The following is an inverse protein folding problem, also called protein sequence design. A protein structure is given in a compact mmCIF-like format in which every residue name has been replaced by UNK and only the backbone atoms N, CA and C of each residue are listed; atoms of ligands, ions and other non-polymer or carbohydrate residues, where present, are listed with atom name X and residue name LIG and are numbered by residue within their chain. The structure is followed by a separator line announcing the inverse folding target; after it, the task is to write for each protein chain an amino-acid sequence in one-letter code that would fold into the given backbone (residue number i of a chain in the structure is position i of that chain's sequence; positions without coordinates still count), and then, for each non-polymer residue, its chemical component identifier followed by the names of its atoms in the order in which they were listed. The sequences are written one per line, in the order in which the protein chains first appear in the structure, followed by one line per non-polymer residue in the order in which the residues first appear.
data_IF_723398705893
#
_entry.id   IF_723398705893
#
_cell.length_a   1.000
_cell.length_b   1.000
_cell.length_c   1.000
_cell.angle_alpha   90.00
_cell.angle_beta   90.00
_cell.angle_gamma   90.00
#
_symmetry.space_group_name_H-M   'P 1'
#
loop_
_entity.id
_entity.type
_entity.pdbx_description
1 polymer ?
#
# COMPACT_ATOMS: atom_id res chain seq x y z
N UNK A 1 21.12 -9.94 32.96
CA UNK A 1 22.37 -10.62 33.27
C UNK A 1 22.31 -11.50 32.16
N UNK A 2 23.44 -11.63 31.34
CA UNK A 2 23.79 -11.66 30.30
C UNK A 2 24.30 -13.40 30.91
N UNK A 3 24.06 -14.68 30.52
CA UNK A 3 25.23 -15.70 30.83
C UNK A 3 25.44 -16.70 28.88
N UNK A 4 26.07 -16.62 28.35
CA UNK A 4 26.72 -17.41 27.26
C UNK A 4 27.46 -18.61 28.07
N UNK A 5 27.17 -19.43 27.56
CA UNK A 5 28.61 -20.46 27.43
C UNK A 5 28.35 -22.19 26.01
N UNK A 6 29.29 -21.54 25.70
CA UNK A 6 29.83 -22.78 24.63
C UNK A 6 30.95 -23.85 25.38
N UNK A 7 31.33 -25.26 25.09
CA UNK A 7 32.17 -25.71 23.82
C UNK A 7 31.78 -27.02 24.29
N UNK A 8 31.47 -27.74 23.38
CA UNK A 8 32.68 -28.26 22.32
C UNK A 8 33.39 -29.90 23.09
N UNK A 9 33.33 -31.00 22.09
CA UNK A 9 34.62 -31.84 22.10
C UNK A 9 33.79 -33.25 21.01
N UNK A 10 34.13 -33.62 20.15
CA UNK A 10 35.03 -34.60 19.32
C UNK A 10 34.59 -35.17 18.70
N UNK A 11 34.91 -35.75 17.48
CA UNK A 11 35.93 -35.90 16.99
C UNK A 11 35.10 -36.54 14.90
N UNK A 12 36.20 -36.24 14.23
CA UNK A 12 36.55 -36.62 12.80
C UNK A 12 36.96 -38.09 12.60
N UNK A 13 36.47 -38.91 11.29
CA UNK A 13 36.80 -38.57 10.14
C UNK A 13 36.07 -39.98 9.23
N UNK A 14 36.37 -40.08 7.66
CA UNK A 14 35.34 -40.07 6.54
C UNK A 14 34.66 -41.04 6.24
N UNK A 15 33.81 -41.12 4.93
CA UNK A 15 33.60 -41.84 3.79
C UNK A 15 32.44 -41.22 3.12
N UNK A 16 33.24 -41.29 1.54
CA UNK A 16 32.80 -40.77 0.54
C UNK A 16 31.67 -41.47 0.18
N UNK A 17 30.69 -40.99 -0.46
CA UNK A 17 29.81 -40.17 -1.79
C UNK A 17 29.04 -40.46 -2.28
N UNK A 18 28.54 -39.36 -2.91
CA UNK A 18 27.03 -39.41 -3.56
C UNK A 18 26.84 -37.86 -3.53
N UNK A 19 26.42 -37.36 -4.16
CA UNK A 19 26.37 -35.97 -4.52
C UNK A 19 25.08 -35.93 -6.32
N UNK A 20 23.76 -36.11 -6.13
CA UNK A 20 22.81 -36.07 -6.46
C UNK A 20 22.98 -34.32 -6.70
N UNK A 21 22.71 -33.82 -7.59
CA UNK A 21 22.64 -32.25 -7.83
C UNK A 21 21.13 -32.58 -8.77
N UNK A 22 19.59 -32.39 -7.96
CA UNK A 22 18.48 -32.04 -8.64
C UNK A 22 18.71 -30.25 -8.81
N UNK A 23 18.67 -29.97 -10.13
CA UNK A 23 18.47 -28.66 -10.71
C UNK A 23 17.15 -28.61 -10.29
N UNK A 24 17.19 -27.68 -8.97
CA UNK A 24 15.46 -26.23 -9.00
C UNK A 24 15.57 -25.09 -9.13
N UNK A 25 15.02 -25.09 -10.28
CA UNK A 25 14.70 -23.27 -10.40
C UNK A 25 15.06 -22.38 -9.63
N UNK A 26 15.85 -21.77 -9.24
CA UNK A 26 15.84 -20.07 -8.47
C UNK A 26 14.96 -19.33 -9.10
N UNK A 27 13.75 -19.13 -8.74
CA UNK A 27 12.67 -18.18 -8.80
C UNK A 27 12.90 -16.84 -7.78
N UNK A 28 13.95 -15.89 -7.27
CA UNK A 28 13.86 -14.86 -6.82
C UNK A 28 14.51 -14.04 -7.11
N UNK A 29 14.02 -12.57 -7.02
CA UNK A 29 14.76 -11.50 -7.61
C UNK A 29 15.86 -11.02 -6.73
N UNK A 30 15.79 -11.25 -5.51
CA UNK A 30 17.11 -10.86 -4.73
C UNK A 30 18.19 -11.57 -4.48
N UNK A 31 18.76 -11.89 -5.78
CA UNK A 31 20.32 -12.53 -5.94
C UNK A 31 20.32 -11.47 -6.69
N UNK A 32 20.15 -11.12 -7.74
CA UNK A 32 20.61 -9.90 -8.40
C UNK A 32 20.66 -8.60 -8.06
N UNK A 33 20.41 -8.00 -6.58
CA UNK A 33 20.69 -6.75 -6.13
C UNK A 33 22.12 -7.11 -5.80
N UNK A 34 22.47 -8.12 -5.06
CA UNK A 34 23.69 -8.60 -4.14
C UNK A 34 24.79 -8.49 -5.73
N UNK A 35 23.84 -8.76 -6.84
CA UNK A 35 25.10 -8.57 -7.85
C UNK A 35 25.95 -7.40 -8.18
N UNK A 36 24.73 -6.60 -8.33
CA UNK A 36 24.85 -5.27 -8.68
C UNK A 36 25.59 -4.37 -8.01
N UNK A 37 25.97 -4.75 -6.33
CA UNK A 37 26.79 -3.52 -4.92
C UNK A 37 27.88 -4.34 -5.58
N UNK A 38 28.27 -5.66 -5.99
CA UNK A 38 29.94 -5.84 -5.87
C UNK A 38 30.58 -5.39 -6.94
N UNK A 39 30.00 -4.27 -8.11
CA UNK A 39 30.62 -4.44 -9.36
C UNK A 39 30.39 -2.81 -9.81
N UNK A 40 29.95 -2.09 -8.57
CA UNK A 40 30.03 -0.74 -8.53
C UNK A 40 31.00 0.28 -8.04
N UNK A 41 32.22 -1.26 -7.54
CA UNK A 41 33.69 -0.12 -6.77
C UNK A 41 34.67 -0.31 -7.46
N UNK A 42 34.37 -1.10 -8.49
CA UNK A 42 35.66 -1.04 -8.97
C UNK A 42 35.93 0.01 -10.53
N UNK A 43 35.86 1.02 -10.84
CA UNK A 43 35.94 2.36 -11.55
C UNK A 43 36.37 3.39 -11.30
N UNK A 44 37.67 3.32 -10.80
CA UNK A 44 38.85 4.48 -11.06
C UNK A 44 39.85 4.30 -11.43
N UNK A 45 40.05 3.98 -12.98
CA UNK A 45 41.22 4.36 -13.61
C UNK A 45 41.00 3.84 -15.46
N UNK A 46 41.16 4.76 -16.36
CA UNK A 46 41.38 4.59 -17.69
C UNK A 46 42.06 3.26 -17.75
N UNK A 47 41.32 2.09 -18.90
CA UNK A 47 42.14 1.50 -19.79
C UNK A 47 40.69 0.04 -19.80
N UNK A 48 40.79 0.26 -21.49
CA UNK A 48 40.03 -0.88 -22.20
C UNK A 48 40.91 -1.66 -22.35
N UNK A 49 39.89 -3.08 -21.35
CA UNK A 49 40.04 -4.31 -21.21
C UNK A 49 39.01 -5.21 -21.62
N UNK A 50 39.82 -5.88 -22.62
CA UNK A 50 38.61 -7.20 -23.10
C UNK A 50 38.70 -8.23 -22.09
N UNK A 51 38.17 -8.44 -20.71
CA UNK A 51 38.44 -10.08 -19.84
C UNK A 51 37.39 -10.77 -20.38
N UNK A 52 38.27 -11.69 -21.02
CA UNK A 52 37.67 -12.82 -21.77
C UNK A 52 37.23 -13.93 -20.04
N UNK A 53 36.21 -14.46 -20.35
CA UNK A 53 35.88 -15.06 -18.77
C UNK A 53 36.85 -16.53 -18.52
N UNK A 54 37.56 -16.54 -18.07
CA UNK A 54 39.24 -17.39 -17.78
C UNK A 54 39.05 -18.03 -16.16
N UNK A 55 37.82 -18.50 -15.57
CA UNK A 55 37.51 -19.02 -14.46
C UNK A 55 36.49 -19.84 -13.52
N UNK A 56 36.46 -20.83 -14.03
CA UNK A 56 35.89 -22.33 -14.04
C UNK A 56 36.01 -23.23 -14.73
N UNK A 57 37.10 -23.49 -14.63
CA UNK A 57 38.37 -24.43 -15.17
C UNK A 57 39.33 -24.94 -14.21
N UNK A 58 38.87 -25.51 -13.19
CA UNK A 58 39.37 -26.44 -12.17
C UNK A 58 38.81 -27.67 -11.70
N UNK A 59 38.04 -28.35 -12.56
CA UNK A 59 37.63 -29.64 -12.10
C UNK A 59 36.68 -30.14 -13.46
N UNK A 60 37.28 -30.52 -14.13
CA UNK A 60 36.17 -31.51 -15.15
C UNK A 60 36.87 -31.95 -16.78
N UNK A 61 37.06 -33.26 -16.25
CA UNK A 61 38.35 -34.08 -17.05
C UNK A 61 37.56 -34.03 -18.48
N UNK A 62 38.63 -34.11 -19.50
CA UNK A 62 38.58 -34.01 -20.71
C UNK A 62 37.40 -35.29 -21.10
N UNK A 63 36.91 -35.05 -22.33
CA UNK A 63 35.84 -35.76 -23.08
C UNK A 63 34.50 -35.35 -23.01
N UNK A 64 33.86 -34.00 -23.59
CA UNK A 64 32.68 -33.89 -24.21
C UNK A 64 32.76 -32.36 -24.77
N UNK A 65 33.14 -32.05 -26.14
CA UNK A 65 33.55 -30.93 -26.53
C UNK A 65 32.69 -31.05 -27.97
N UNK A 66 31.45 -30.80 -27.85
CA UNK A 66 31.15 -29.48 -29.68
C UNK A 66 29.76 -29.84 -29.51
N UNK A 67 28.82 -30.16 -28.82
CA UNK A 67 27.29 -29.66 -28.61
C UNK A 67 26.63 -28.93 -27.49
N UNK A 68 27.04 -29.00 -26.70
CA UNK A 68 26.71 -27.86 -25.43
C UNK A 68 26.45 -26.23 -26.13
N UNK A 69 28.46 -25.93 -26.93
CA UNK A 69 28.64 -24.19 -26.97
C UNK A 69 27.77 -23.90 -27.57
N UNK A 70 26.95 -24.77 -28.62
CA UNK A 70 26.07 -23.66 -29.45
C UNK A 70 25.15 -22.94 -28.78
N UNK A 71 24.40 -24.32 -28.03
CA UNK A 71 22.93 -24.03 -27.74
C UNK A 71 23.32 -22.70 -26.49
N UNK A 72 24.08 -22.88 -25.89
CA UNK A 72 24.25 -21.54 -24.64
C UNK A 72 24.75 -20.40 -25.50
N UNK A 73 25.70 -20.42 -26.43
CA UNK A 73 25.49 -19.19 -27.11
C UNK A 73 24.54 -18.52 -28.11
N UNK A 74 23.61 -19.32 -28.38
CA UNK A 74 22.17 -19.01 -28.88
C UNK A 74 21.20 -18.54 -28.05
N UNK A 75 21.25 -19.12 -26.76
CA UNK A 75 20.37 -18.65 -25.68
C UNK A 75 20.99 -17.70 -24.96
N UNK A 76 21.89 -17.41 -24.84
CA UNK A 76 22.72 -16.25 -24.43
C UNK A 76 22.46 -14.80 -25.26
N UNK A 77 22.96 -14.88 -26.80
CA UNK A 77 22.60 -14.34 -27.54
C UNK A 77 20.74 -13.47 -27.77
N UNK A 78 20.12 -14.77 -27.48
CA UNK A 78 18.62 -14.27 -27.67
C UNK A 78 18.11 -13.55 -26.69
N UNK A 79 18.75 -14.33 -24.43
CA UNK A 79 18.50 -13.73 -23.31
C UNK A 79 19.03 -11.92 -23.72
N UNK A 80 20.49 -12.03 -24.16
CA UNK A 80 21.19 -10.32 -24.14
C UNK A 80 20.26 -9.57 -25.74
N UNK A 81 19.21 -10.49 -26.61
CA UNK A 81 18.97 -9.84 -27.90
C UNK A 81 17.43 -9.22 -27.38
N UNK A 82 16.82 -9.78 -25.86
CA UNK A 82 15.42 -9.61 -25.32
C UNK A 82 15.84 -8.25 -24.19
N UNK A 83 16.95 -8.55 -23.70
CA UNK A 83 17.04 -7.56 -22.88
C UNK A 83 17.68 -6.10 -23.44
N UNK A 84 17.75 -6.10 -24.83
CA UNK A 84 18.00 -4.60 -25.22
C UNK A 84 17.05 -4.26 -26.05
N UNK A 85 15.87 -4.50 -25.79
CA UNK A 85 14.36 -3.30 -26.42
C UNK A 85 14.02 -2.64 -25.39
N UNK A 86 14.53 -2.17 -24.23
CA UNK A 86 13.70 -1.52 -23.64
C UNK A 86 13.34 -0.20 -23.81
N UNK A 87 12.70 0.38 -24.25
CA UNK A 87 12.69 1.80 -24.70
C UNK A 87 12.88 2.40 -23.82
N UNK A 88 13.80 3.57 -24.49
CA UNK A 88 14.82 4.66 -23.69
C UNK A 88 13.42 5.60 -22.51
N UNK A 89 14.24 6.23 -21.10
CA UNK A 89 13.33 6.14 -20.08
C UNK A 89 12.19 7.31 -20.54
N UNK A 90 12.49 8.66 -21.22
CA UNK A 90 11.88 9.35 -21.86
C UNK A 90 10.77 9.01 -23.04
N UNK A 91 10.97 8.07 -23.75
CA UNK A 91 9.73 6.72 -24.36
C UNK A 91 8.76 6.41 -23.45
N UNK A 92 9.61 5.81 -22.70
CA UNK A 92 8.82 4.95 -21.53
C UNK A 92 7.59 6.55 -20.76
N UNK A 93 8.31 7.59 -21.21
CA UNK A 93 7.24 8.40 -19.69
C UNK A 93 6.67 9.03 -20.77
N UNK A 94 6.32 8.78 -22.45
CA UNK A 94 5.30 9.43 -23.49
C UNK A 94 4.24 8.45 -23.15
N UNK A 95 5.03 7.00 -23.25
CA UNK A 95 4.01 5.78 -23.36
C UNK A 95 2.73 5.54 -22.23
N UNK A 96 3.71 6.28 -20.96
CA UNK A 96 2.96 6.61 -19.90
C UNK A 96 1.79 7.24 -19.73
N UNK A 97 2.34 8.37 -20.14
CA UNK A 97 1.00 9.34 -19.96
C UNK A 97 0.22 9.10 -21.15
N UNK A 98 0.42 8.46 -22.12
CA UNK A 98 -1.03 8.38 -23.47
C UNK A 98 -1.28 7.22 -22.75
N UNK A 99 -1.35 6.11 -22.07
CA UNK A 99 -2.32 5.23 -21.14
C UNK A 99 -2.33 5.74 -20.07
N UNK A 100 -2.22 6.74 -19.15
CA UNK A 100 -3.16 7.42 -18.60
C UNK A 100 -3.98 8.04 -19.01
N UNK A 101 -3.64 9.12 -20.14
CA UNK A 101 -4.69 9.45 -20.86
C UNK A 101 -5.91 9.01 -21.53
N UNK A 102 -5.49 7.91 -21.87
CA UNK A 102 -6.36 6.69 -22.44
C UNK A 102 -7.74 6.70 -21.25
N UNK A 103 -6.89 5.72 -20.02
CA UNK A 103 -7.90 5.85 -19.17
C UNK A 103 -8.44 6.71 -18.61
N UNK A 104 -8.03 7.95 -18.88
CA UNK A 104 -9.38 8.95 -18.45
C UNK A 104 -9.99 9.43 -19.13
N UNK A 105 -9.86 9.44 -21.01
CA UNK A 105 -11.00 9.32 -22.25
C UNK A 105 -10.92 8.00 -23.00
N UNK A 106 -11.75 6.47 -22.41
CA UNK A 106 -11.72 5.89 -22.95
C UNK A 106 -12.53 5.58 -24.57
N UNK A 107 -13.24 6.99 -24.46
CA UNK A 107 -13.79 7.46 -25.62
C UNK A 107 -13.52 7.68 -26.96
N UNK A 108 -11.54 8.74 -26.23
CA UNK A 108 -11.28 9.04 -27.34
C UNK A 108 -9.95 8.45 -27.91
N UNK A 109 -9.59 8.93 -28.96
CA UNK A 109 -7.90 8.36 -29.66
C UNK A 109 -7.15 8.69 -29.24
N UNK A 110 -6.34 8.18 -28.90
CA UNK A 110 -5.11 8.65 -27.88
C UNK A 110 -4.23 7.76 -28.56
N UNK A 111 -3.19 8.60 -29.36
CA UNK A 111 -2.23 8.21 -30.09
C UNK A 111 -0.61 8.74 -29.56
N UNK A 112 0.05 7.88 -29.14
CA UNK A 112 1.75 8.47 -28.90
C UNK A 112 2.47 8.37 -29.97
N UNK A 113 3.66 9.59 -30.30
CA UNK A 113 4.48 10.08 -31.33
C UNK A 113 3.53 9.78 -32.34
N UNK A 114 2.68 10.82 -32.80
CA UNK A 114 1.70 11.13 -33.86
C UNK A 114 2.53 12.55 -33.97
N UNK A 115 2.43 12.32 -35.98
CA UNK A 115 2.99 13.17 -36.71
C UNK A 115 1.58 14.03 -37.41
N UNK A 116 1.83 15.59 -37.15
CA UNK A 116 0.48 16.49 -37.64
C UNK A 116 1.31 17.54 -38.36
N UNK A 117 0.82 17.98 -40.08
CA UNK A 117 1.28 18.14 -40.40
C UNK A 117 1.17 19.36 -40.30
N UNK A 118 1.92 20.76 -39.46
CA UNK A 118 2.14 22.11 -39.25
C UNK A 118 1.13 22.74 -40.35
N UNK A 119 0.32 24.16 -40.14
CA UNK A 119 -0.62 24.60 -40.80
C UNK A 119 0.31 25.97 -41.95
N UNK A 120 0.96 26.43 -40.74
CA UNK A 120 1.86 27.29 -40.99
C UNK A 120 3.21 26.73 -41.38
N UNK A 121 4.15 26.48 -41.03
CA UNK A 121 5.59 26.02 -41.53
C UNK A 121 5.31 24.48 -42.48
N UNK A 122 4.03 24.08 -42.89
CA UNK A 122 4.33 23.14 -43.74
C UNK A 122 4.88 21.61 -43.60
N UNK A 123 5.75 22.13 -42.68
CA UNK A 123 6.55 20.23 -41.96
C UNK A 123 5.83 19.46 -40.79
N UNK A 124 5.94 18.31 -41.20
CA UNK A 124 5.61 17.39 -39.93
C UNK A 124 5.92 17.62 -38.90
N UNK A 125 5.17 17.78 -37.65
CA UNK A 125 5.64 17.74 -36.10
C UNK A 125 5.31 16.65 -35.86
N UNK A 126 6.03 16.14 -34.79
CA UNK A 126 6.64 15.05 -33.94
C UNK A 126 5.43 15.68 -32.71
N UNK A 127 4.36 14.98 -32.25
CA UNK A 127 4.00 15.10 -30.96
C UNK A 127 4.01 13.73 -30.36
N UNK A 128 4.55 13.98 -29.15
CA UNK A 128 4.44 13.12 -27.51
C UNK A 128 2.99 12.22 -27.79
N UNK A 129 2.14 13.04 -27.58
CA UNK A 129 0.79 12.21 -27.47
C UNK A 129 -0.35 13.35 -27.79
N UNK A 130 -1.25 12.83 -28.72
CA UNK A 130 -2.21 13.71 -29.23
C UNK A 130 -3.66 13.14 -28.56
N UNK A 131 -4.45 13.39 -28.84
CA UNK A 131 -5.64 13.17 -28.29
C UNK A 131 -7.10 13.77 -29.26
N UNK A 132 -7.48 12.74 -29.94
CA UNK A 132 -8.52 13.08 -31.02
C UNK A 132 -9.63 12.48 -30.43
N UNK A 133 -10.90 13.26 -30.30
CA UNK A 133 -12.11 13.58 -29.56
C UNK A 133 -12.97 14.11 -30.80
N UNK A 134 -13.87 13.48 -31.08
CA UNK A 134 -15.54 13.55 -31.64
C UNK A 134 -16.58 14.04 -31.09
N UNK A 135 -17.23 15.46 -30.47
CA UNK A 135 -18.29 16.12 -30.34
C UNK A 135 -18.94 16.46 -30.87
N UNK A 136 -20.37 15.58 -30.76
CA UNK A 136 -21.17 16.50 -32.05
C UNK A 136 -20.85 16.14 -33.09
N UNK A 137 -20.35 17.45 -33.92
CA UNK A 137 -20.68 17.92 -35.19
C UNK A 137 -18.92 18.12 -35.31
N UNK A 138 -18.47 18.42 -34.20
CA UNK A 138 -17.07 19.03 -33.99
C UNK A 138 -15.82 17.94 -33.90
N UNK A 139 -15.08 18.26 -35.00
CA UNK A 139 -13.47 17.02 -33.92
C UNK A 139 -12.76 18.03 -33.36
N UNK A 140 -12.14 17.49 -32.27
CA UNK A 140 -11.41 18.33 -31.39
C UNK A 140 -10.24 17.87 -31.27
N UNK A 141 -9.02 18.41 -31.70
CA UNK A 141 -7.40 17.73 -31.44
C UNK A 141 -6.89 18.31 -29.92
N UNK A 142 -6.50 17.48 -29.20
CA UNK A 142 -5.73 18.21 -28.26
C UNK A 142 -4.46 17.64 -28.30
N UNK A 143 -3.39 18.62 -28.14
CA UNK A 143 -1.93 17.75 -27.76
C UNK A 143 -1.40 17.72 -26.75
N UNK A 144 -0.37 16.88 -26.14
CA UNK A 144 0.23 16.57 -25.19
C UNK A 144 1.63 16.55 -25.03
N UNK A 145 2.50 17.93 -24.86
CA UNK A 145 4.11 17.10 -24.75
C UNK A 145 4.52 16.96 -23.30
N UNK A 146 5.39 16.09 -23.17
CA UNK A 146 5.79 15.15 -22.08
C UNK A 146 7.16 15.32 -21.81
N UNK A 147 7.45 16.43 -20.44
CA UNK A 147 9.13 16.16 -19.96
C UNK A 147 9.16 15.44 -19.13
N UNK A 148 10.22 14.31 -19.13
CA UNK A 148 11.03 13.44 -18.16
C UNK A 148 12.46 13.83 -17.84
N UNK A 149 12.33 15.53 -17.82
CA UNK A 149 13.57 16.41 -17.12
C UNK A 149 13.89 16.26 -15.44
N UNK A 150 15.15 16.04 -15.05
CA UNK A 150 15.34 16.10 -13.61
C UNK A 150 14.91 17.29 -12.72
N UNK A 151 14.79 18.42 -13.56
CA UNK A 151 14.80 19.68 -12.67
C UNK A 151 13.63 19.89 -13.53
N UNK A 152 12.45 21.14 -12.84
CA UNK A 152 11.28 21.43 -13.16
C UNK A 152 11.54 22.19 -14.76
N UNK A 153 10.29 22.18 -15.23
CA UNK A 153 10.18 22.53 -16.22
C UNK A 153 10.09 24.43 -16.76
N UNK A 154 10.90 24.61 -17.58
CA UNK A 154 11.28 26.26 -17.74
C UNK A 154 10.09 26.89 -18.34
N UNK A 155 10.28 28.33 -18.42
CA UNK A 155 9.40 29.12 -19.95
C UNK A 155 9.73 28.81 -21.39
N UNK A 156 11.30 28.25 -21.38
CA UNK A 156 11.73 27.75 -22.65
C UNK A 156 10.99 26.97 -23.55
N UNK A 157 10.55 25.89 -22.63
CA UNK A 157 9.37 25.11 -23.02
C UNK A 157 8.63 25.36 -23.27
N UNK A 158 7.41 26.24 -22.56
CA UNK A 158 6.34 26.45 -22.35
C UNK A 158 5.95 27.09 -23.87
N UNK A 159 7.13 28.21 -23.74
CA UNK A 159 7.13 29.00 -25.30
C UNK A 159 7.33 28.35 -26.43
N UNK A 160 8.26 27.03 -26.57
CA UNK A 160 8.01 26.39 -27.97
C UNK A 160 7.05 25.59 -27.95
N UNK A 161 6.50 24.78 -26.98
CA UNK A 161 5.17 24.14 -26.98
C UNK A 161 4.54 25.20 -27.90
N UNK A 162 3.61 26.47 -27.24
CA UNK A 162 2.61 27.54 -27.44
C UNK A 162 2.76 27.12 -29.18
N UNK A 163 4.50 27.37 -29.89
CA UNK A 163 4.33 27.76 -31.00
C UNK A 163 3.75 26.36 -31.41
N UNK A 164 4.16 25.26 -30.90
CA UNK A 164 3.13 24.04 -31.57
C UNK A 164 2.42 23.98 -31.82
N UNK A 165 1.38 24.31 -30.89
CA UNK A 165 0.02 24.90 -30.32
C UNK A 165 -0.85 25.52 -31.91
N UNK A 166 -0.43 26.37 -31.96
CA UNK A 166 -0.30 27.13 -33.00
C UNK A 166 -0.12 26.73 -34.54
N UNK A 167 0.93 26.48 -34.48
CA UNK A 167 1.16 25.58 -36.27
C UNK A 167 0.28 24.47 -36.09
N UNK A 168 -0.19 23.51 -35.66
CA UNK A 168 -0.79 22.52 -35.95
C UNK A 168 -2.20 22.43 -35.47
N UNK A 169 -2.32 23.83 -35.12
CA UNK A 169 -4.23 24.41 -35.11
C UNK A 169 -4.46 23.41 -34.01
N UNK A 170 -4.32 22.89 -32.74
CA UNK A 170 -4.40 22.66 -31.75
C UNK A 170 -5.80 22.93 -30.53
N UNK A 171 -7.23 22.71 -30.91
CA UNK A 171 -8.03 22.73 -30.26
C UNK A 171 -7.36 23.57 -28.28
N UNK A 172 -6.67 22.71 -27.74
CA UNK A 172 -5.83 22.85 -26.30
C UNK A 172 -4.53 21.93 -26.59
N UNK A 173 -3.84 22.83 -25.77
CA UNK A 173 -2.23 22.29 -25.12
C UNK A 173 -2.27 22.19 -24.28
N UNK A 174 -1.87 20.42 -23.58
CA UNK A 174 -1.37 20.49 -22.27
C UNK A 174 0.77 19.55 -22.27
N UNK A 175 0.60 20.48 -20.91
CA UNK A 175 2.12 19.66 -21.02
C UNK A 175 2.29 18.50 -19.40
N UNK A 176 2.56 17.41 -19.71
CA UNK A 176 2.80 16.62 -18.69
C UNK A 176 4.48 16.80 -18.51
N UNK A 177 4.74 17.14 -16.93
CA UNK A 177 6.01 16.72 -16.34
C UNK A 177 6.03 16.02 -15.25
N UNK A 178 7.22 15.28 -15.20
CA UNK A 178 7.63 14.40 -14.03
C UNK A 178 7.90 14.89 -12.96
N UNK A 179 8.73 16.42 -13.01
CA UNK A 179 9.18 16.77 -11.84
C UNK A 179 8.55 18.40 -11.46
N UNK A 180 7.25 18.63 -12.65
CA UNK A 180 6.83 19.77 -12.07
C UNK A 180 7.21 21.07 -13.38
N UNK A 181 6.98 21.81 -12.72
CA UNK A 181 7.40 23.53 -13.49
C UNK A 181 7.95 24.93 -12.29
N UNK A 182 8.13 25.40 -13.09
CA UNK A 182 9.06 26.71 -12.38
C UNK A 182 8.22 28.15 -12.56
N UNK A 183 7.79 28.73 -11.55
CA UNK A 183 6.59 29.70 -11.45
C UNK A 183 6.71 30.98 -12.75
N UNK A 184 7.38 30.63 -13.64
CA UNK A 184 7.78 31.58 -14.19
C UNK A 184 7.08 30.86 -15.39
N UNK A 185 7.37 29.49 -15.86
CA UNK A 185 6.28 28.90 -16.83
C UNK A 185 5.18 28.77 -16.41
N UNK A 186 4.44 28.78 -15.21
CA UNK A 186 2.89 28.49 -14.53
C UNK A 186 2.89 29.67 -14.94
N UNK A 187 2.82 30.33 -15.07
CA UNK A 187 2.38 31.92 -15.61
C UNK A 187 2.32 32.07 -16.80
N UNK A 188 3.49 31.76 -18.08
CA UNK A 188 3.46 31.86 -19.29
C UNK A 188 2.07 30.76 -19.47
N UNK A 189 2.48 29.74 -19.45
CA UNK A 189 1.34 28.54 -19.99
C UNK A 189 -0.15 29.53 -19.15
N UNK A 190 -0.61 29.29 -18.44
CA UNK A 190 -1.49 30.52 -18.06
C UNK A 190 -2.29 31.64 -18.83
N UNK A 191 -1.27 32.67 -19.09
CA UNK A 191 -1.64 33.13 -20.58
C UNK A 191 -1.75 32.95 -21.96
N UNK A 192 -1.23 31.58 -21.77
CA UNK A 192 -0.89 31.23 -23.35
C UNK A 192 -2.29 30.45 -23.49
N UNK A 193 -3.05 29.89 -22.30
CA UNK A 193 -4.43 28.87 -22.07
C UNK A 193 -3.54 27.14 -22.37
N UNK A 194 -2.27 27.10 -21.77
CA UNK A 194 -1.96 25.73 -21.74
C UNK A 194 -2.15 25.16 -20.67
N UNK A 195 -2.47 24.05 -20.57
CA UNK A 195 -2.23 23.25 -19.29
C UNK A 195 -1.41 22.68 -18.48
N UNK A 196 -0.86 22.47 -17.23
CA UNK A 196 0.26 22.31 -16.67
C UNK A 196 -0.09 20.94 -15.88
N UNK A 197 0.49 19.67 -16.07
CA UNK A 197 -0.15 18.70 -15.31
C UNK A 197 1.80 18.00 -14.93
N UNK A 198 1.19 17.38 -13.88
CA UNK A 198 2.23 16.65 -13.20
C UNK A 198 1.79 14.76 -13.16
N UNK A 199 2.88 14.35 -13.52
CA UNK A 199 2.61 12.26 -13.60
C UNK A 199 2.30 12.21 -12.30
N UNK A 200 0.79 11.26 -11.89
CA UNK A 200 1.09 10.97 -10.32
C UNK A 200 0.75 9.25 -10.68
N UNK A 201 1.50 8.50 -10.44
CA UNK A 201 1.79 7.33 -10.53
C UNK A 201 1.92 6.34 -8.89
N UNK A 202 1.41 5.40 -8.63
CA UNK A 202 1.99 4.78 -7.54
C UNK A 202 2.65 3.86 -7.36
N UNK A 203 2.54 2.80 -9.26
CA UNK A 203 3.28 1.79 -9.74
C UNK A 203 4.46 1.61 -9.48
N UNK A 204 5.14 0.66 -9.69
CA UNK A 204 7.25 0.49 -8.91
C UNK A 204 7.67 0.64 -10.50
N UNK A 205 7.83 1.57 -10.83
CA UNK A 205 8.52 2.28 -12.12
C UNK A 205 9.60 3.64 -11.69
N UNK A 206 10.20 4.35 -12.74
CA UNK A 206 11.11 5.30 -12.36
C UNK A 206 10.56 6.62 -11.95
N UNK A 207 8.98 6.56 -12.18
CA UNK A 207 8.28 7.65 -12.22
C UNK A 207 7.14 7.70 -10.53
N UNK A 208 7.50 6.88 -10.27
CA UNK A 208 6.59 6.33 -8.36
C UNK A 208 6.53 7.21 -7.95
N UNK A 209 5.23 7.58 -7.26
CA UNK A 209 4.71 8.73 -6.31
C UNK A 209 4.01 8.17 -5.15
N UNK A 210 4.68 8.39 -3.85
CA UNK A 210 4.17 8.20 -3.00
C UNK A 210 3.01 8.91 -2.38
N UNK A 211 1.78 8.50 -2.75
CA UNK A 211 0.57 9.37 -2.01
C UNK A 211 -0.12 8.70 -0.82
N UNK A 212 -0.70 9.57 -0.08
CA UNK A 212 -2.07 9.32 1.01
C UNK A 212 -2.87 10.37 1.15
N UNK A 213 -3.76 9.91 1.88
CA UNK A 213 -5.27 10.76 1.48
C UNK A 213 -4.80 10.99 3.17
N UNK A 214 -5.43 12.41 3.87
CA UNK A 214 -5.51 12.54 4.98
C UNK A 214 -6.81 12.20 4.88
N UNK A 215 -7.35 11.46 6.28
CA UNK A 215 -8.04 10.26 7.34
C UNK A 215 -8.47 11.03 8.69
N UNK A 216 -9.26 10.19 8.97
CA UNK A 216 -9.87 10.41 10.23
C UNK A 216 -10.94 9.04 10.72
N UNK A 217 -10.64 8.50 11.70
CA UNK A 217 -11.64 7.13 11.53
C UNK A 217 -11.55 7.33 13.67
N UNK A 218 -13.00 7.68 13.66
CA UNK A 218 -14.07 7.58 14.64
C UNK A 218 -14.26 5.89 14.85
N UNK A 219 -13.85 5.92 16.59
CA UNK A 219 -13.58 3.84 16.71
C UNK A 219 -14.31 4.43 18.18
N UNK A 220 -15.38 3.61 18.34
CA UNK A 220 -16.61 3.29 19.54
C UNK A 220 -15.60 1.65 19.94
N UNK A 221 -15.10 2.04 21.59
CA UNK A 221 -14.10 0.98 22.36
C UNK A 221 -14.93 0.52 23.47
N UNK A 222 -14.62 -0.56 24.14
CA UNK A 222 -15.09 -0.91 25.66
C UNK A 222 -14.17 -0.64 26.30
N UNK A 223 -14.04 1.01 26.61
CA UNK A 223 -12.34 1.21 27.31
C UNK A 223 -12.14 0.66 28.81
N UNK A 224 -13.44 0.36 29.32
CA UNK A 224 -13.43 -0.39 30.51
C UNK A 224 -14.08 -0.87 30.81
N UNK A 225 -14.34 -1.84 32.05
CA UNK A 225 -15.47 -2.22 32.70
C UNK A 225 -15.23 -3.08 34.14
N UNK A 226 -16.44 -2.91 34.45
CA UNK A 226 -16.66 -3.76 35.75
C UNK A 226 -17.71 -4.97 36.00
N UNK A 227 -16.97 -5.71 37.14
CA UNK A 227 -18.25 -7.00 37.08
C UNK A 227 -18.68 -6.63 38.73
N UNK A 228 -19.94 -6.44 38.88
CA UNK A 228 -21.02 -6.61 40.44
C UNK A 228 -21.31 -7.70 40.53
N UNK A 229 -20.93 -8.32 41.63
CA UNK A 229 -21.43 -9.70 42.03
C UNK A 229 -22.40 -9.43 43.28
N UNK A 230 -23.56 -9.74 43.74
CA UNK A 230 -24.28 -9.75 44.97
C UNK A 230 -25.40 -10.96 44.87
N UNK A 231 -24.99 -11.44 46.27
CA UNK A 231 -25.67 -12.73 46.68
C UNK A 231 -26.85 -12.47 46.62
N UNK A 232 -28.15 -13.52 46.29
CA UNK A 232 -29.24 -13.15 47.02
C UNK A 232 -29.71 -14.42 47.51
N UNK A 233 -28.84 -14.87 48.31
CA UNK A 233 -28.74 -15.78 48.95
C UNK A 233 -28.29 -15.33 50.31
N UNK A 234 -28.98 -15.63 51.29
CA UNK A 234 -28.55 -15.16 53.08
C UNK A 234 -27.33 -15.78 53.40
N UNK A 235 -26.11 -16.30 52.18
CA UNK A 235 -24.69 -17.21 52.72
C UNK A 235 -23.43 -15.83 52.24
N UNK A 236 -22.92 -15.21 53.09
CA UNK A 236 -22.11 -14.27 52.69
C UNK A 236 -20.91 -15.27 51.26
N UNK A 237 -20.73 -14.88 50.77
CA UNK A 237 -19.70 -14.65 49.89
C UNK A 237 -18.26 -14.28 50.60
N UNK A 238 -16.88 -15.71 50.00
CA UNK A 238 -16.09 -15.43 50.08
C UNK A 238 -15.28 -14.89 49.11
N UNK A 239 -14.83 -14.39 48.21
CA UNK A 239 -14.24 -13.87 47.39
C UNK A 239 -12.30 -15.15 47.23
N UNK A 240 -12.61 -16.70 47.14
CA UNK A 240 -11.46 -17.09 47.45
C UNK A 240 -10.80 -17.91 46.32
N UNK A 241 -11.15 -17.38 45.42
CA UNK A 241 -10.72 -17.96 43.93
C UNK A 241 -10.25 -17.05 42.85
N UNK A 242 -9.23 -17.65 42.18
CA UNK A 242 -8.36 -16.84 41.01
C UNK A 242 -9.40 -15.93 40.24
N UNK A 243 -8.68 -15.06 39.26
CA UNK A 243 -9.16 -14.38 38.48
C UNK A 243 -10.45 -13.78 38.26
N UNK A 244 -11.43 -12.76 38.56
CA UNK A 244 -12.91 -13.07 38.93
C UNK A 244 -13.43 -12.46 36.93
N UNK A 245 -12.01 -12.61 36.35
CA UNK A 245 -12.80 -12.72 34.51
C UNK A 245 -13.06 -14.51 34.00
N UNK A 246 -12.60 -14.90 34.78
CA UNK A 246 -12.92 -16.97 34.33
C UNK A 246 -13.80 -16.96 35.30
N UNK A 247 -14.58 -16.75 35.94
CA UNK A 247 -16.06 -17.42 36.75
C UNK A 247 -17.17 -17.77 35.33
N UNK A 248 -17.15 -18.88 35.37
CA UNK A 248 -18.44 -19.55 34.74
C UNK A 248 -19.78 -19.03 35.43
N UNK A 249 -20.45 -18.67 34.48
CA UNK A 249 -21.74 -18.80 35.24
C UNK A 249 -22.62 -19.68 34.63
N UNK A 250 -23.94 -20.23 35.32
CA UNK A 250 -24.71 -21.30 35.11
C UNK A 250 -26.07 -20.85 35.13
N UNK A 251 -26.87 -21.47 34.61
CA UNK A 251 -28.61 -21.44 34.45
C UNK A 251 -28.74 -21.86 35.48
N UNK A 252 -30.38 -21.40 35.88
CA UNK A 252 -30.61 -22.31 36.65
C UNK A 252 -31.16 -23.95 36.27
N UNK A 253 -31.22 -24.74 35.17
CA UNK A 253 -30.73 -25.71 34.88
C UNK A 253 -29.44 -26.22 35.06
N UNK A 254 -28.78 -26.02 36.04
CA UNK A 254 -27.30 -25.52 36.28
C UNK A 254 -26.41 -26.50 34.91
N UNK A 255 -27.23 -25.81 33.55
CA UNK A 255 -25.93 -25.81 32.85
C UNK A 255 -24.79 -24.57 32.57
N UNK A 256 -23.63 -24.79 32.13
CA UNK A 256 -22.96 -23.70 31.95
C UNK A 256 -23.25 -22.67 31.06
N UNK A 257 -23.34 -21.65 31.06
CA UNK A 257 -23.24 -20.28 29.78
C UNK A 257 -22.55 -20.09 29.56
N UNK A 258 -21.01 -20.40 30.39
CA UNK A 258 -19.79 -19.95 30.15
C UNK A 258 -19.35 -18.37 30.87
N UNK A 259 -17.99 -18.14 30.45
CA UNK A 259 -17.07 -17.14 31.51
C UNK A 259 -17.70 -15.75 31.45
N UNK A 260 -17.72 -15.31 32.47
CA UNK A 260 -18.35 -13.95 32.73
C UNK A 260 -18.11 -13.23 31.93
N UNK A 261 -16.46 -13.16 31.08
CA UNK A 261 -15.90 -12.30 30.18
C UNK A 261 -16.35 -12.56 29.21
N UNK A 262 -16.42 -13.84 27.99
CA UNK A 262 -17.08 -14.25 27.05
C UNK A 262 -18.25 -13.67 26.83
N UNK A 263 -19.36 -13.90 28.22
CA UNK A 263 -20.32 -13.26 28.15
C UNK A 263 -20.28 -11.64 28.17
N UNK A 264 -19.55 -11.14 28.28
CA UNK A 264 -19.70 -9.55 28.31
C UNK A 264 -19.34 -8.71 26.95
N UNK A 265 -17.94 -9.71 26.56
CA UNK A 265 -17.41 -9.69 24.77
C UNK A 265 -18.49 -9.87 24.08
N UNK A 266 -19.42 -10.66 24.12
CA UNK A 266 -20.29 -11.60 23.33
C UNK A 266 -21.72 -10.55 23.40
N UNK A 267 -22.05 -10.23 24.43
CA UNK A 267 -23.03 -8.35 24.65
C UNK A 267 -22.72 -7.18 23.89
N UNK A 268 -21.06 -7.09 24.33
CA UNK A 268 -20.44 -5.97 23.81
C UNK A 268 -20.56 -6.23 22.30
N UNK A 269 -19.95 -6.99 21.68
CA UNK A 269 -20.14 -7.51 19.61
C UNK A 269 -21.43 -7.40 19.35
N UNK A 270 -22.29 -8.07 19.86
CA UNK A 270 -24.01 -7.97 19.88
C UNK A 270 -24.77 -6.63 20.15
N UNK A 271 -23.51 -5.40 19.88
CA UNK A 271 -24.72 -4.54 20.37
C UNK A 271 -25.57 -4.10 21.50
N UNK A 272 -25.72 -5.36 22.83
CA UNK A 272 -26.82 -5.61 23.69
C UNK A 272 -26.24 -4.61 24.82
N UNK A 273 -24.99 -4.27 24.95
CA UNK A 273 -24.60 -3.06 25.85
C UNK A 273 -24.82 -1.62 25.47
N UNK A 274 -24.64 -0.45 26.40
CA UNK A 274 -24.65 0.82 25.87
C UNK A 274 -23.78 1.12 25.18
N UNK A 275 -24.04 2.13 24.13
CA UNK A 275 -22.87 2.27 22.73
C UNK A 275 -22.93 3.79 22.54
N UNK A 276 -23.34 4.35 23.52
CA UNK A 276 -23.14 5.75 23.68
C UNK A 276 -22.10 5.99 24.47
N UNK A 277 -21.06 6.88 24.13
CA UNK A 277 -19.72 7.28 25.03
C UNK A 277 -20.61 7.61 26.50
N UNK A 278 -19.62 7.36 27.15
CA UNK A 278 -19.96 7.61 28.66
C UNK A 278 -19.65 6.58 29.66
N UNK A 279 -19.93 6.63 31.27
CA UNK A 279 -19.61 5.82 32.13
C UNK A 279 -20.93 5.15 32.62
N UNK A 280 -21.43 3.92 32.64
CA UNK A 280 -22.51 3.56 32.49
C UNK A 280 -22.90 2.42 33.94
N UNK A 281 -23.54 2.54 35.43
CA UNK A 281 -22.94 2.22 36.52
C UNK A 281 -24.19 0.84 36.59
N UNK A 282 -24.42 0.12 37.16
CA UNK A 282 -24.99 -1.03 37.44
C UNK A 282 -26.01 -1.86 36.10
N UNK A 283 -25.38 -1.98 35.26
CA UNK A 283 -26.11 -2.35 34.08
C UNK A 283 -26.53 -3.93 33.95
N UNK A 284 -27.66 -4.30 34.13
CA UNK A 284 -28.03 -5.47 34.85
C UNK A 284 -27.01 -6.18 32.99
N UNK A 285 -26.79 -7.80 33.94
CA UNK A 285 -25.46 -8.27 32.46
C UNK A 285 -26.27 -9.15 32.60
N UNK A 286 -27.65 -10.18 32.91
CA UNK A 286 -27.87 -11.12 32.80
C UNK A 286 -29.64 -10.68 33.18
N UNK A 287 -30.44 -11.28 32.71
CA UNK A 287 -31.92 -11.05 32.77
C UNK A 287 -32.57 -12.03 33.74
N UNK A 288 -31.15 -13.09 34.08
CA UNK A 288 -31.41 -14.08 34.77
C UNK A 288 -30.64 -14.33 35.83
N UNK A 289 -31.82 -15.23 36.74
CA UNK A 289 -30.62 -15.36 38.12
C UNK A 289 -29.85 -16.35 37.19
N UNK A 290 -29.10 -16.16 37.91
CA UNK A 290 -27.42 -17.02 37.45
C UNK A 290 -26.59 -17.68 38.63
N UNK A 291 -26.67 -18.74 38.64
CA UNK A 291 -25.62 -19.29 39.93
C UNK A 291 -24.09 -19.73 39.64
N UNK A 292 -23.18 -19.46 40.55
CA UNK A 292 -21.90 -19.80 40.64
C UNK A 292 -21.66 -21.13 41.27
N UNK A 293 -20.60 -21.83 40.83
CA UNK A 293 -20.35 -23.05 42.20
C UNK A 293 -19.32 -22.05 43.27
N UNK A 294 -19.51 -22.43 44.50
CA UNK A 294 -18.56 -22.34 45.51
C UNK A 294 -18.71 -23.71 46.10
N UNK A 295 -17.39 -24.07 46.63
CA UNK A 295 -17.35 -25.38 47.53
C UNK A 295 -18.36 -26.47 46.99
N UNK A 296 -18.52 -26.66 45.85
CA UNK A 296 -18.98 -27.92 45.10
C UNK A 296 -21.18 -27.26 45.28
N UNK A 297 -21.28 -26.28 45.50
CA UNK A 297 -22.67 -26.24 45.45
C UNK A 297 -22.86 -24.75 45.00
N UNK A 298 -24.04 -24.88 44.35
CA UNK A 298 -24.77 -23.56 43.05
C UNK A 298 -25.46 -22.36 44.25
N UNK A 299 -24.66 -20.84 44.51
CA UNK A 299 -24.85 -20.17 44.80
C UNK A 299 -25.45 -19.09 44.18
N UNK A 300 -26.79 -18.77 44.07
CA UNK A 300 -27.66 -17.89 43.55
C UNK A 300 -27.08 -16.42 43.33
N UNK A 301 -27.08 -15.79 42.41
CA UNK A 301 -25.66 -14.47 42.20
C UNK A 301 -26.42 -13.03 41.11
N UNK A 302 -26.43 -11.93 41.77
CA UNK A 302 -26.92 -11.32 40.54
C UNK A 302 -25.57 -10.53 39.96
N UNK A 303 -25.63 -10.22 38.84
CA UNK A 303 -24.39 -10.07 38.62
C UNK A 303 -24.73 -8.56 37.29
N UNK A 304 -24.36 -7.39 38.08
CA UNK A 304 -24.07 -6.29 37.23
C UNK A 304 -22.70 -5.78 36.29
N UNK A 305 -23.37 -5.12 35.37
CA UNK A 305 -21.75 -4.19 34.82
C UNK A 305 -21.64 -2.58 35.31
N UNK A 306 -20.11 -2.57 35.82
CA UNK A 306 -19.78 -1.25 35.42
C UNK A 306 -19.43 -1.09 33.78
N UNK A 307 -19.50 -0.01 32.94
CA UNK A 307 -19.03 0.05 31.57
C UNK A 307 -18.58 1.52 31.09
N UNK A 308 -17.40 1.75 30.81
CA UNK A 308 -17.08 2.76 30.28
C UNK A 308 -16.91 2.70 28.64
N UNK A 309 -17.99 3.49 28.09
CA UNK A 309 -18.04 3.34 26.80
C UNK A 309 -16.92 4.89 26.03
N UNK A 310 -16.18 4.41 25.34
CA UNK A 310 -15.65 5.97 25.01
C UNK A 310 -15.66 5.61 23.24
N UNK A 311 -15.48 6.73 22.87
CA UNK A 311 -15.61 7.47 21.40
C UNK A 311 -13.50 7.83 21.35
N UNK A 312 -12.64 7.11 20.41
CA UNK A 312 -11.40 7.20 20.19
C UNK A 312 -11.48 8.42 18.39
N UNK A 313 -11.02 9.02 18.94
CA UNK A 313 -10.67 9.85 17.16
C UNK A 313 -9.27 9.54 17.01
N UNK A 314 -9.39 9.06 15.56
CA UNK A 314 -7.44 9.04 14.90
C UNK A 314 -7.53 10.05 13.67
N UNK A 315 -6.57 10.55 13.70
CA UNK A 315 -6.11 11.54 12.41
C UNK A 315 -4.70 10.54 11.61
N UNK A 316 -4.55 9.77 10.64
CA UNK A 316 -3.53 9.62 9.87
C UNK A 316 -3.57 9.67 8.21
N UNK A 317 -2.33 9.44 7.59
CA UNK A 317 -2.28 9.30 6.26
C UNK A 317 -2.49 7.93 5.71
N UNK A 318 -3.42 8.02 5.01
CA UNK A 318 -3.91 6.41 4.51
C UNK A 318 -3.42 6.33 2.88
N UNK A 319 -2.54 5.48 2.84
CA UNK A 319 -1.56 5.25 1.81
C UNK A 319 -2.52 4.92 0.20
N UNK A 320 -2.01 5.17 -0.77
CA UNK A 320 -2.45 4.60 -2.11
C UNK A 320 -1.86 3.59 -2.53
N UNK A 321 -2.22 2.52 -2.57
CA UNK A 321 -1.49 1.40 -3.52
C UNK A 321 -1.62 1.14 -5.30
N UNK A 322 -2.88 1.50 -5.62
CA UNK A 322 -3.00 2.10 -6.94
C UNK A 322 -3.38 3.54 -7.59
N UNK A 323 -2.79 4.05 -7.84
CA UNK A 323 -3.51 5.22 -8.31
C UNK A 323 -2.79 5.70 -9.66
N UNK A 324 -2.97 5.95 -10.34
CA UNK A 324 -2.29 6.02 -12.02
C UNK A 324 -3.28 8.04 -12.22
N UNK A 325 -2.77 8.81 -12.71
CA UNK A 325 -3.78 10.45 -12.93
C UNK A 325 -2.63 11.50 -13.43
N UNK A 326 -3.13 12.77 -13.16
CA UNK A 326 -2.34 13.70 -13.37
C UNK A 326 -3.19 14.49 -12.37
N UNK A 327 -1.89 15.32 -11.82
CA UNK A 327 -2.27 16.13 -10.45
C UNK A 327 -2.04 18.03 -11.64
N UNK A 328 -3.03 18.66 -11.43
CA UNK A 328 -2.87 19.65 -12.18
C UNK A 328 -2.15 20.84 -11.59
N UNK A 329 -1.23 21.47 -11.94
CA UNK A 329 0.20 22.22 -11.31
C UNK A 329 -0.64 23.97 -10.86
N UNK A 330 -1.65 24.01 -11.30
CA UNK A 330 -2.50 25.28 -10.99
C UNK A 330 -3.38 24.81 -9.68
N UNK A 331 -3.90 24.12 -9.39
CA UNK A 331 -4.88 23.92 -8.72
C UNK A 331 -4.75 22.86 -7.27
N UNK A 332 -3.78 22.02 -7.72
CA UNK A 332 -3.07 20.78 -7.11
C UNK A 332 -3.98 19.44 -7.07
N UNK A 333 -4.92 19.72 -7.92
CA UNK A 333 -6.15 18.64 -8.27
C UNK A 333 -5.52 17.83 -8.79
N UNK A 334 -6.08 16.25 -8.16
CA UNK A 334 -5.48 15.24 -9.07
C UNK A 334 -6.97 14.53 -9.97
N UNK A 335 -6.22 14.12 -10.69
CA UNK A 335 -8.08 13.36 -11.97
C UNK A 335 -6.97 12.07 -12.43
N UNK A 336 -8.05 11.41 -11.65
CA UNK A 336 -7.19 9.76 -11.81
C UNK A 336 -9.17 8.91 -12.39
N UNK A 337 -8.97 7.75 -12.67
CA UNK A 337 -10.09 7.03 -12.84
C UNK A 337 -10.20 5.66 -12.03
N UNK A 338 -8.87 5.79 -11.57
CA UNK A 338 -8.80 4.61 -10.26
C UNK A 338 -8.27 4.96 -9.10
N UNK A 339 -8.26 4.70 -8.39
CA UNK A 339 -7.62 4.65 -7.00
C UNK A 339 -8.11 3.21 -6.43
N UNK A 340 -6.93 2.89 -5.67
CA UNK A 340 -7.03 1.43 -4.31
C UNK A 340 -6.51 2.45 -3.29
N UNK A 341 -6.74 2.04 -1.83
CA UNK A 341 -5.93 2.06 -0.57
C UNK A 341 -5.42 1.42 -0.27
N UNK A 342 -4.31 1.14 0.85
CA UNK A 342 -4.03 0.25 1.66
C UNK A 342 -4.86 -0.29 2.55
N UNK A 343 -5.26 -1.66 2.69
CA UNK A 343 -6.41 -2.46 3.66
C UNK A 343 -5.28 -1.81 5.26
N UNK A 344 -6.61 -1.46 5.76
CA UNK A 344 -6.63 -0.89 6.73
C UNK A 344 -6.96 -1.62 8.23
N UNK A 345 -6.11 -1.70 8.98
CA UNK A 345 -6.16 -3.04 9.99
C UNK A 345 -6.70 -1.46 11.55
N UNK A 346 -7.50 -2.53 12.77
CA UNK A 346 -7.47 -1.91 13.83
C UNK A 346 -6.30 -1.55 14.34
N UNK A 347 -5.05 -2.59 14.24
CA UNK A 347 -3.70 -1.86 14.67
C UNK A 347 -2.84 -1.16 14.00
N UNK A 348 -3.34 -1.15 12.51
CA UNK A 348 -2.76 0.20 11.81
C UNK A 348 -3.22 1.34 11.89
N UNK A 349 -4.45 1.39 12.70
CA UNK A 349 -4.53 2.62 13.27
C UNK A 349 -4.08 3.21 14.75
N UNK A 350 -4.16 2.08 15.46
CA UNK A 350 -3.53 2.47 17.10
C UNK A 350 -2.12 2.61 16.70
N UNK A 351 -1.34 1.91 16.32
CA UNK A 351 0.01 1.86 16.07
C UNK A 351 0.70 2.89 15.31
N UNK A 352 0.08 3.48 14.22
CA UNK A 352 1.09 4.66 13.06
C UNK A 352 -0.09 5.56 13.30
N UNK A 353 -1.72 6.25 13.63
CA UNK A 353 -2.00 7.16 13.43
C UNK A 353 -2.35 7.94 14.16
N UNK A 354 -2.29 9.09 14.71
CA UNK A 354 -2.48 9.73 15.71
C UNK A 354 -3.36 10.15 16.79
N UNK A 355 -3.93 9.47 17.78
CA UNK A 355 -4.75 10.31 18.43
C UNK A 355 -5.30 11.60 18.96
N UNK A 356 -6.47 12.22 18.47
CA UNK A 356 -6.52 13.45 18.47
C UNK A 356 -7.98 13.52 19.80
N UNK A 357 -7.72 14.95 20.56
CA UNK A 357 -9.02 14.78 21.07
C UNK A 357 -10.34 15.40 20.79
N UNK A 358 -9.50 16.45 19.61
CA UNK A 358 -11.24 17.41 19.00
C UNK A 358 -11.14 17.03 17.62
N UNK A 359 -12.14 17.41 16.37
CA UNK A 359 -11.73 17.44 15.46
C UNK A 359 -10.63 19.03 14.86
N UNK A 360 -11.09 20.11 15.82
CA UNK A 360 -10.60 21.22 15.46
C UNK A 360 -9.31 20.98 16.09
N UNK A 361 -8.38 20.17 15.71
CA UNK A 361 -6.52 20.13 16.39
C UNK A 361 -6.23 19.76 14.81
N UNK A 362 -7.10 19.50 14.21
CA UNK A 362 -6.80 18.72 12.36
C UNK A 362 -6.17 20.27 11.57
N UNK A 363 -5.41 20.00 11.14
CA UNK A 363 -4.62 21.21 10.36
C UNK A 363 -5.30 21.30 8.83
N UNK A 364 -5.34 20.05 8.45
CA UNK A 364 -5.77 19.44 7.04
C UNK A 364 -7.32 19.10 6.79
N UNK A 365 -7.76 19.25 6.24
CA UNK A 365 -8.98 18.62 5.38
C UNK A 365 -8.86 17.38 5.16
N UNK A 366 -9.99 16.33 6.07
CA UNK A 366 -9.93 15.01 5.70
C UNK A 366 -10.19 14.51 4.68
N UNK A 367 -10.36 14.13 4.34
CA UNK A 367 -10.51 13.64 2.71
C UNK A 367 -11.18 12.15 2.60
N UNK A 368 -11.18 11.31 3.51
CA UNK A 368 -12.13 10.15 4.07
C UNK A 368 -12.21 10.48 5.60
N UNK A 369 -13.85 10.20 6.12
CA UNK A 369 -13.61 9.63 7.66
C UNK A 369 -14.32 8.72 7.82
N UNK A 370 -13.90 7.89 8.21
CA UNK A 370 -14.10 6.07 8.84
C UNK A 370 -14.65 6.26 10.01
N UNK A 371 -15.83 5.75 10.34
CA UNK A 371 -16.07 4.79 11.69
C UNK A 371 -16.36 3.06 11.83
N UNK A 372 -15.83 3.12 13.07
CA UNK A 372 -15.36 1.79 13.37
C UNK A 372 -15.86 1.54 14.45
N UNK A 373 -16.00 0.09 15.15
CA UNK A 373 -16.74 -0.10 16.33
C UNK A 373 -15.66 -1.47 16.71
N UNK A 374 -15.19 -1.50 17.92
CA UNK A 374 -13.90 -2.12 18.36
C UNK A 374 -15.07 -3.72 18.59
N UNK A 375 -14.67 -4.93 18.28
CA UNK A 375 -14.96 -6.56 18.27
C UNK A 375 -14.14 -6.60 19.45
N UNK A 376 -14.22 -7.48 20.03
CA UNK A 376 -12.99 -8.61 20.94
C UNK A 376 -13.20 -10.01 20.83
N UNK A 377 -12.10 -10.40 20.66
CA UNK A 377 -12.23 -11.95 20.46
C UNK A 377 -12.92 -12.21 21.74
N UNK A 378 -13.72 -13.98 21.65
CA UNK A 378 -14.26 -14.67 22.74
C UNK A 378 -13.78 -15.75 22.75
N UNK A 379 -13.04 -16.19 23.64
CA UNK A 379 -12.47 -17.72 24.16
C UNK A 379 -13.44 -19.12 23.37
N UNK A 380 -13.03 -19.71 22.68
CA UNK A 380 -13.75 -20.45 21.64
C UNK A 380 -14.32 -20.44 20.29
N UNK A 381 -14.45 -19.10 20.00
CA UNK A 381 -15.02 -18.42 18.60
C UNK A 381 -13.43 -18.06 17.59
N UNK A 382 -12.92 -19.01 16.46
CA UNK A 382 -11.86 -19.20 15.97
C UNK A 382 -12.53 -17.99 14.84
N UNK A 383 -11.45 -16.62 14.81
CA UNK A 383 -11.18 -15.88 14.07
C UNK A 383 -12.00 -15.91 12.77
N UNK A 384 -13.25 -15.45 12.69
CA UNK A 384 -13.79 -14.98 11.00
C UNK A 384 -13.16 -13.40 10.56
N UNK A 385 -12.28 -13.47 10.10
CA UNK A 385 -12.19 -12.23 9.08
C UNK A 385 -12.80 -11.54 9.08
N UNK A 386 -13.01 -9.74 9.49
CA UNK A 386 -13.51 -9.27 8.48
C UNK A 386 -12.53 -7.57 8.56
#
# INVERSE_FOLDING_TARGET
MWWSCGERLGTRQPQESGCTYSIRKAHRAEEFSAFRQKYSQESTSGGMCSYTMKTCMSSMSCGERLGTFGILKSNYEWYFTNMTNVDPKWKRFEKLVAKVQQDLAPKATVTHNDKIAGKDSGKERQIDVSVKVRTGQYDLLIIISCKDHKDPVDVEDVGAFASVIEDVRANQGAMVAANGFTDGAKQLAATKGINLYQLVDAENHDWQSKIAIPATCEELCLKSFGLIFSSTDRIGFYAHEADMRNVVLYGEDQKPLGKVMDLLLKKWNAKALPMEPGEYSEVEFLDIPVTKIYEDRFCKVKVKATINVQKRLFFGWWPLLEVSGFKDEMTNVITTSKLKTETLTHRDIEDHWTLVANPTEISVEPLAKLTTFISYPVDGEVEGLL
#
